data_IF_893304499166
#
_entry.id   IF_893304499166
#
_cell.length_a   1.000
_cell.length_b   1.000
_cell.length_c   1.000
_cell.angle_alpha   90.00
_cell.angle_beta   90.00
_cell.angle_gamma   90.00
#
_symmetry.space_group_name_H-M   'P 1'
#
loop_
_entity.id
_entity.type
_entity.pdbx_description
1 polymer ?
#
# COMPACT_ATOMS: atom_id res chain seq x y z
N UNK A 1 -16.76 -24.86 30.17
CA UNK A 1 -17.38 -23.19 29.86
C UNK A 1 -17.04 -23.70 28.66
N UNK A 2 -17.88 -22.94 27.51
CA UNK A 2 -18.08 -23.54 26.12
C UNK A 2 -18.78 -21.87 25.27
N UNK A 3 -17.83 -20.94 25.04
CA UNK A 3 -18.36 -19.54 24.10
C UNK A 3 -18.81 -19.96 23.25
N UNK A 4 -20.53 -19.49 23.41
CA UNK A 4 -21.50 -19.48 22.34
C UNK A 4 -21.16 -18.33 21.05
N UNK A 5 -20.41 -18.65 19.89
CA UNK A 5 -20.38 -17.54 18.68
C UNK A 5 -21.86 -17.53 18.32
N UNK A 6 -21.77 -15.98 18.40
CA UNK A 6 -22.97 -15.21 17.87
C UNK A 6 -22.62 -14.33 16.10
N UNK A 7 -23.43 -15.31 15.41
CA UNK A 7 -23.26 -14.99 14.19
C UNK A 7 -24.30 -13.85 14.12
N UNK A 8 -24.29 -12.85 13.45
CA UNK A 8 -24.92 -11.71 12.84
C UNK A 8 -25.51 -11.78 11.49
N UNK A 9 -26.63 -11.40 11.09
CA UNK A 9 -27.09 -11.14 9.79
C UNK A 9 -26.49 -10.13 8.67
N UNK A 10 -25.99 -10.60 7.80
CA UNK A 10 -25.68 -9.53 6.51
C UNK A 10 -27.54 -9.17 5.71
N UNK A 11 -28.11 -7.97 5.76
CA UNK A 11 -28.90 -7.55 5.18
C UNK A 11 -28.69 -6.55 4.10
N UNK A 12 -28.78 -7.41 3.09
CA UNK A 12 -28.31 -6.91 1.58
C UNK A 12 -29.18 -5.49 0.98
N UNK A 13 -28.88 -4.29 1.10
CA UNK A 13 -29.56 -3.35 0.65
C UNK A 13 -30.14 -3.54 -1.40
N UNK A 14 -31.09 -3.41 -1.53
CA UNK A 14 -31.98 -3.12 -2.95
C UNK A 14 -32.41 -1.93 -2.93
N UNK A 15 -31.67 -1.82 -4.43
CA UNK A 15 -32.75 -0.87 -5.08
C UNK A 15 -32.02 0.99 -4.86
N UNK A 16 -31.39 1.38 -5.92
CA UNK A 16 -31.90 2.09 -6.79
C UNK A 16 -31.94 2.46 -8.02
N UNK A 17 -32.54 2.29 -8.98
CA UNK A 17 -32.70 2.66 -10.37
C UNK A 17 -33.03 4.00 -11.10
N UNK A 18 -31.82 4.85 -11.28
CA UNK A 18 -31.73 6.48 -11.92
C UNK A 18 -31.98 6.46 -13.30
N UNK A 19 -33.37 6.59 -13.48
CA UNK A 19 -34.26 6.94 -15.20
C UNK A 19 -32.84 8.18 -15.72
N UNK A 20 -32.16 7.16 -16.71
CA UNK A 20 -31.27 8.69 -17.86
C UNK A 20 -32.37 9.17 -18.76
N UNK A 21 -32.11 10.27 -19.26
CA UNK A 21 -32.57 10.98 -19.94
C UNK A 21 -31.55 11.31 -21.09
N UNK A 22 -32.20 11.07 -22.66
CA UNK A 22 -31.53 11.18 -24.26
C UNK A 22 -31.23 12.70 -24.19
N UNK A 23 -30.00 13.09 -24.57
CA UNK A 23 -30.08 14.22 -24.96
C UNK A 23 -29.73 13.91 -26.61
N UNK A 24 -30.36 14.96 -27.03
CA UNK A 24 -30.82 15.47 -29.03
C UNK A 24 -29.59 16.05 -29.53
N UNK A 25 -29.11 15.37 -30.28
CA UNK A 25 -27.88 15.39 -31.25
C UNK A 25 -27.28 16.95 -31.31
N UNK A 26 -26.47 16.88 -31.65
CA UNK A 26 -24.81 17.94 -32.26
C UNK A 26 -23.77 17.15 -32.89
N UNK A 27 -23.62 17.93 -34.31
CA UNK A 27 -23.04 17.74 -35.08
C UNK A 27 -21.36 17.71 -34.91
N UNK A 28 -20.99 16.84 -35.10
CA UNK A 28 -19.82 16.79 -34.83
C UNK A 28 -18.44 17.90 -35.70
N UNK A 29 -17.78 18.67 -35.13
CA UNK A 29 -16.98 19.40 -36.13
C UNK A 29 -15.50 18.65 -35.97
N UNK A 30 -15.11 18.64 -37.91
CA UNK A 30 -13.53 17.81 -37.93
C UNK A 30 -12.71 18.56 -37.19
N UNK A 31 -12.28 18.54 -36.31
CA UNK A 31 -10.87 18.64 -35.59
C UNK A 31 -9.34 17.57 -36.04
N UNK A 32 -8.69 18.20 -36.97
CA UNK A 32 -7.27 17.90 -36.62
C UNK A 32 -6.67 17.67 -35.67
N UNK A 33 -6.74 16.16 -34.74
CA UNK A 33 -6.09 16.18 -33.86
C UNK A 33 -4.55 15.75 -33.93
N UNK A 34 -3.77 16.53 -34.08
CA UNK A 34 -2.38 16.29 -33.94
C UNK A 34 -2.02 15.22 -32.91
N UNK A 35 -1.89 14.15 -32.46
CA UNK A 35 -1.96 13.33 -31.37
C UNK A 35 -0.52 12.93 -30.92
N UNK A 36 -0.60 14.26 -30.02
CA UNK A 36 0.66 14.47 -28.99
C UNK A 36 0.72 12.93 -28.45
N UNK A 37 1.90 11.79 -28.61
CA UNK A 37 1.38 10.68 -27.24
C UNK A 37 2.35 11.13 -26.06
N UNK A 38 1.04 11.49 -25.18
CA UNK A 38 1.92 11.84 -24.01
C UNK A 38 1.93 10.56 -23.01
N UNK A 39 3.47 10.86 -23.11
CA UNK A 39 4.71 9.96 -22.08
C UNK A 39 3.65 9.44 -21.11
N UNK A 40 3.25 9.04 -20.07
CA UNK A 40 3.28 8.59 -18.74
C UNK A 40 4.34 8.29 -18.42
N UNK A 41 4.73 9.37 -16.93
CA UNK A 41 6.07 9.39 -15.92
C UNK A 41 5.73 7.80 -15.39
N UNK A 42 6.54 6.98 -15.61
CA UNK A 42 6.78 5.66 -15.42
C UNK A 42 8.01 5.93 -14.24
N UNK A 43 8.16 5.00 -12.99
CA UNK A 43 8.89 5.34 -11.93
C UNK A 43 10.44 5.25 -12.75
N UNK A 44 11.53 5.72 -12.63
CA UNK A 44 12.55 5.27 -13.17
C UNK A 44 13.59 5.17 -12.03
N UNK A 45 15.03 4.60 -12.82
CA UNK A 45 15.97 4.65 -11.55
C UNK A 45 16.46 5.73 -11.48
N UNK A 46 16.46 6.63 -11.94
CA UNK A 46 16.80 7.92 -11.67
C UNK A 46 15.62 8.30 -10.42
N UNK A 47 14.43 8.40 -10.32
CA UNK A 47 13.53 8.41 -9.19
C UNK A 47 13.30 7.82 -8.03
N UNK A 48 13.84 6.43 -8.24
CA UNK A 48 14.78 6.03 -7.03
C UNK A 48 16.10 6.56 -6.14
N UNK A 49 16.45 7.05 -6.97
CA UNK A 49 18.11 7.77 -6.39
C UNK A 49 17.71 9.33 -5.94
N UNK A 50 16.15 9.64 -6.41
CA UNK A 50 16.18 10.96 -5.80
C UNK A 50 15.45 10.84 -5.04
N UNK A 51 14.74 9.83 -4.53
CA UNK A 51 13.81 9.32 -3.14
C UNK A 51 14.80 9.18 -2.27
N UNK A 52 15.68 8.20 -2.31
CA UNK A 52 17.18 7.79 -1.43
C UNK A 52 17.71 8.77 -0.93
N UNK A 53 17.87 9.73 -2.00
CA UNK A 53 19.08 11.16 -1.53
C UNK A 53 18.07 11.97 -0.77
N UNK A 54 16.67 12.41 -0.99
CA UNK A 54 15.88 12.99 -0.48
C UNK A 54 15.22 12.76 1.07
N UNK A 55 15.31 11.69 1.36
CA UNK A 55 15.11 10.95 2.26
C UNK A 55 16.15 10.55 2.70
N UNK A 56 17.26 10.10 2.56
CA UNK A 56 18.58 10.21 3.17
C UNK A 56 18.16 8.19 3.58
N UNK A 57 17.69 7.49 2.88
CA UNK A 57 17.31 6.28 2.87
C UNK A 57 18.49 5.17 2.01
N UNK A 58 18.19 4.36 2.27
CA UNK A 58 18.35 3.04 0.72
C UNK A 58 17.00 1.99 1.39
N UNK A 59 16.87 2.31 0.01
CA UNK A 59 15.26 1.15 -0.51
C UNK A 59 15.78 -0.57 -0.79
N UNK A 60 15.22 -1.73 -0.07
CA UNK A 60 15.49 -2.60 -1.00
C UNK A 60 15.35 -2.66 -2.12
N UNK A 61 16.58 -3.60 -2.26
CA UNK A 61 16.84 -4.37 -3.87
C UNK A 61 15.24 -4.84 -4.74
N UNK A 62 14.70 -5.30 -4.10
CA UNK A 62 12.83 -5.75 -3.90
C UNK A 62 11.88 -5.01 -4.42
N UNK A 63 12.29 -3.78 -3.90
CA UNK A 63 11.46 -2.50 -3.83
C UNK A 63 11.67 -1.71 -5.40
N UNK A 64 12.54 -1.73 -5.44
CA UNK A 64 13.11 -1.12 -7.11
C UNK A 64 12.55 -2.04 -7.66
N UNK A 65 12.99 -3.08 -7.77
CA UNK A 65 12.56 -4.08 -9.08
C UNK A 65 11.22 -4.11 -9.31
N UNK A 66 10.12 -4.05 -8.09
CA UNK A 66 8.88 -3.98 -8.19
C UNK A 66 8.31 -2.50 -8.63
N UNK A 67 8.81 -1.50 -9.02
CA UNK A 67 8.08 -0.51 -8.85
C UNK A 67 9.05 0.37 -10.40
N UNK A 68 9.96 -0.19 -10.52
CA UNK A 68 11.10 0.21 -12.06
C UNK A 68 11.16 -1.26 -12.77
N UNK A 69 10.32 -1.30 -14.15
CA UNK A 69 9.40 -0.39 -14.47
C UNK A 69 7.89 -1.25 -13.43
N UNK A 70 7.11 -0.33 -13.59
CA UNK A 70 5.85 -0.93 -12.77
C UNK A 70 5.33 -1.50 -13.53
N UNK A 71 4.78 -3.11 -12.44
CA UNK A 71 4.28 -3.72 -13.70
C UNK A 71 3.01 -4.02 -13.51
N UNK A 72 2.39 -2.57 -13.33
CA UNK A 72 0.65 -2.99 -13.65
C UNK A 72 0.22 -1.54 -14.50
N UNK A 73 0.62 -1.66 -16.20
CA UNK A 73 0.25 -0.12 -17.01
C UNK A 73 -0.85 0.16 -17.04
N UNK A 74 -1.78 -0.36 -16.04
CA UNK A 74 -3.37 0.25 -15.48
C UNK A 74 -3.12 1.64 -14.85
N UNK A 75 -2.14 1.16 -14.10
CA UNK A 75 -1.92 1.82 -12.77
C UNK A 75 -1.12 2.38 -12.50
N UNK A 76 -0.41 2.84 -13.85
CA UNK A 76 0.89 4.12 -13.92
C UNK A 76 0.23 5.29 -13.49
N UNK A 77 0.99 5.97 -12.74
CA UNK A 77 0.58 7.25 -12.28
C UNK A 77 -0.10 7.07 -11.44
N UNK A 78 -1.02 6.34 -10.87
CA UNK A 78 -1.11 6.26 -10.17
C UNK A 78 -1.20 6.44 -8.30
N UNK A 79 -1.62 7.32 -7.45
CA UNK A 79 -1.48 8.12 -6.27
C UNK A 79 -2.24 7.01 -5.54
N UNK A 80 -3.72 6.38 -5.72
CA UNK A 80 -4.36 6.28 -4.86
C UNK A 80 -4.07 4.41 -4.40
N UNK A 81 -3.09 3.61 -5.09
CA UNK A 81 -2.90 2.48 -4.66
C UNK A 81 -2.22 2.27 -3.17
N UNK A 82 -1.92 1.14 -3.02
CA UNK A 82 -0.89 0.60 -1.83
C UNK A 82 0.78 0.57 -2.44
N UNK A 83 0.67 0.76 -3.13
CA UNK A 83 1.99 0.91 -4.19
C UNK A 83 1.98 1.84 -5.04
N UNK A 84 2.51 3.22 -4.76
CA UNK A 84 2.43 4.29 -5.54
C UNK A 84 3.97 4.26 -6.44
N UNK A 85 3.80 4.77 -7.45
CA UNK A 85 5.18 4.77 -8.67
C UNK A 85 5.10 6.26 -8.97
N UNK A 86 4.49 7.34 -8.06
CA UNK A 86 5.21 8.91 -7.91
C UNK A 86 6.16 9.01 -6.84
N UNK A 87 7.47 9.26 -7.68
CA UNK A 87 8.48 9.64 -6.59
C UNK A 87 8.14 10.61 -5.73
N UNK A 88 7.86 11.92 -6.57
CA UNK A 88 7.28 13.34 -5.52
C UNK A 88 6.50 13.17 -4.74
N UNK A 89 5.14 12.45 -4.82
CA UNK A 89 4.28 11.67 -4.39
C UNK A 89 4.63 11.35 -2.95
N UNK A 90 5.47 10.02 -3.16
CA UNK A 90 6.01 9.29 -2.06
C UNK A 90 7.60 9.94 -1.15
N UNK A 91 8.05 10.89 -1.87
CA UNK A 91 9.19 11.83 -1.10
C UNK A 91 7.95 12.97 0.00
N UNK A 92 7.40 13.72 -0.44
CA UNK A 92 6.44 14.35 0.09
C UNK A 92 5.35 13.54 1.50
N UNK A 93 4.95 12.47 1.04
CA UNK A 93 4.30 11.54 2.09
C UNK A 93 5.09 11.06 3.57
N UNK A 94 6.32 10.84 2.87
CA UNK A 94 7.55 10.68 3.81
C UNK A 94 7.98 11.43 4.81
N UNK A 95 8.07 12.72 4.06
CA UNK A 95 8.05 13.97 5.22
C UNK A 95 7.09 14.55 5.94
N UNK A 96 5.98 14.23 4.89
CA UNK A 96 5.24 14.62 6.16
C UNK A 96 4.77 13.71 7.38
N UNK A 97 4.91 12.47 7.01
CA UNK A 97 5.04 11.35 8.55
C UNK A 97 6.05 11.61 9.36
N UNK A 98 7.35 11.82 8.79
CA UNK A 98 8.42 11.95 9.91
C UNK A 98 8.07 13.43 9.96
N UNK A 99 7.79 13.95 10.00
CA UNK A 99 7.47 15.64 10.54
C UNK A 99 6.19 15.26 11.63
N UNK A 100 5.32 14.58 11.42
CA UNK A 100 3.97 13.87 12.43
C UNK A 100 3.47 15.21 12.34
N UNK A 101 2.18 14.98 13.41
CA UNK A 101 1.10 15.73 13.59
C UNK A 101 0.23 16.13 14.58
N UNK A 102 -0.43 16.31 15.31
CA UNK A 102 -1.50 16.53 16.29
C UNK A 102 -1.73 15.37 16.88
N UNK A 103 -2.07 14.13 15.68
CA UNK A 103 -2.73 13.25 15.97
C UNK A 103 -1.97 11.85 15.82
N UNK A 104 -1.06 12.10 15.25
CA UNK A 104 0.25 11.03 14.48
C UNK A 104 1.67 11.42 14.90
N UNK A 105 1.89 10.80 16.29
CA UNK A 105 3.32 10.69 16.13
C UNK A 105 4.15 10.82 14.52
N UNK A 106 5.35 11.62 14.76
CA UNK A 106 6.19 11.63 14.10
C UNK A 106 7.39 9.98 13.40
N UNK A 107 7.43 9.73 12.24
CA UNK A 107 7.61 8.61 11.92
C UNK A 107 9.09 8.35 12.00
N UNK A 108 9.98 7.13 12.38
CA UNK A 108 11.52 6.99 12.42
C UNK A 108 12.13 7.25 10.88
N UNK A 109 12.71 7.64 10.85
CA UNK A 109 13.85 8.07 9.59
C UNK A 109 14.14 6.63 8.86
N UNK A 110 14.04 5.82 9.49
CA UNK A 110 14.29 4.26 8.85
C UNK A 110 12.94 3.52 8.35
N UNK A 111 11.72 4.10 8.72
CA UNK A 111 10.36 3.93 8.23
C UNK A 111 9.97 4.57 6.81
N UNK A 112 9.51 3.47 5.64
CA UNK A 112 9.45 4.15 4.34
C UNK A 112 7.41 3.73 3.68
N UNK A 113 6.53 4.55 3.72
CA UNK A 113 5.95 4.47 3.71
C UNK A 113 5.80 4.14 1.79
N UNK A 114 5.69 3.16 1.29
CA UNK A 114 5.54 2.78 -0.18
C UNK A 114 4.01 3.47 -0.93
N UNK A 115 2.70 3.69 -0.45
CA UNK A 115 1.82 4.62 -0.67
C UNK A 115 0.92 4.93 -0.13
N UNK A 116 -0.46 5.85 -0.27
CA UNK A 116 -1.31 6.35 0.78
C UNK A 116 -2.59 6.16 -0.19
N UNK A 117 -3.21 4.84 -0.03
CA UNK A 117 -4.43 4.74 -1.20
C UNK A 117 -5.72 5.34 -0.40
N UNK A 118 -5.80 5.77 0.72
CA UNK A 118 -6.65 6.28 1.52
C UNK A 118 -6.66 7.20 3.32
N UNK A 119 -5.37 7.27 3.52
CA UNK A 119 -4.95 7.93 4.53
C UNK A 119 -4.62 7.44 5.98
N UNK A 120 -5.79 6.21 5.82
CA UNK A 120 -5.91 5.76 6.96
C UNK A 120 -5.40 4.41 7.47
N UNK A 121 -4.90 3.25 6.45
CA UNK A 121 -4.08 2.10 6.21
C UNK A 121 -2.51 2.47 5.64
N UNK A 122 -1.51 2.55 5.98
CA UNK A 122 -0.02 2.67 5.51
C UNK A 122 0.75 1.36 5.91
N UNK A 123 1.02 0.97 4.41
CA UNK A 123 1.69 0.23 4.42
C UNK A 123 3.46 0.61 4.23
N UNK A 124 4.27 0.42 5.15
CA UNK A 124 5.45 0.61 5.27
C UNK A 124 6.95 -0.35 5.09
N UNK A 125 7.69 -0.09 4.79
CA UNK A 125 9.15 -0.77 4.80
C UNK A 125 9.98 0.12 6.08
N UNK A 126 10.24 -0.91 6.69
CA UNK A 126 11.42 -0.85 7.73
C UNK A 126 13.13 -1.15 6.80
N UNK A 127 13.63 0.12 6.25
CA UNK A 127 14.69 0.06 5.29
C UNK A 127 16.01 0.16 6.00
N UNK A 128 16.22 -0.35 7.56
CA UNK A 128 17.40 -0.72 8.24
C UNK A 128 18.02 -2.22 7.56
N UNK A 129 17.29 -3.18 7.38
CA UNK A 129 17.10 -4.63 6.68
C UNK A 129 17.21 -4.28 4.94
N UNK A 130 18.21 -4.90 4.82
CA UNK A 130 18.30 -5.02 2.54
C UNK A 130 17.26 -5.94 2.37
N UNK A 131 16.35 -6.84 3.15
CA UNK A 131 15.24 -7.56 2.92
C UNK A 131 13.72 -6.43 2.86
N UNK A 132 14.01 -5.65 3.40
CA UNK A 132 12.61 -4.21 3.83
C UNK A 132 11.51 -5.24 4.56
N UNK A 133 11.38 -5.76 5.55
CA UNK A 133 10.22 -5.88 6.17
C UNK A 133 9.20 -5.27 6.47
N UNK A 134 7.72 -5.75 5.86
CA UNK A 134 6.27 -4.66 5.57
C UNK A 134 5.73 -5.07 6.51
N UNK A 135 5.63 -3.80 7.43
CA UNK A 135 4.62 -3.32 7.83
C UNK A 135 3.27 -2.52 7.63
N UNK A 136 2.05 -3.49 8.14
CA UNK A 136 0.65 -2.92 8.31
C UNK A 136 0.72 -1.97 9.32
N UNK A 137 0.05 -0.52 9.15
CA UNK A 137 0.51 0.71 10.25
C UNK A 137 -1.19 0.91 10.32
N UNK A 138 -2.00 0.77 11.37
CA UNK A 138 -3.61 1.38 11.75
C UNK A 138 -2.74 3.13 11.64
N UNK A 139 -4.00 4.00 11.04
CA UNK A 139 -3.79 5.18 10.71
C UNK A 139 -2.23 5.78 10.95
N UNK A 140 -1.39 5.13 10.70
CA UNK A 140 0.63 5.35 10.65
C UNK A 140 0.47 5.59 11.71
N UNK A 141 0.03 5.02 13.07
CA UNK A 141 0.74 5.56 14.20
C UNK A 141 1.58 4.11 14.81
N UNK A 142 2.82 4.72 14.92
CA UNK A 142 3.94 4.21 15.11
C UNK A 142 3.87 3.85 16.45
N UNK A 143 3.86 2.46 16.69
CA UNK A 143 4.13 1.40 18.48
C UNK A 143 2.71 1.74 18.59
N UNK A 144 1.31 1.92 17.72
CA UNK A 144 0.18 1.47 17.92
C UNK A 144 -0.13 -0.32 18.32
N UNK A 145 -0.43 -0.85 19.01
CA UNK A 145 -0.72 -2.27 19.51
C UNK A 145 -1.52 -3.50 18.38
N UNK A 146 -2.01 -2.34 17.35
CA UNK A 146 -2.45 -2.95 16.69
C UNK A 146 -1.91 -2.97 15.04
N UNK A 147 -0.78 -2.16 15.25
CA UNK A 147 0.60 -2.78 14.30
C UNK A 147 0.96 -3.96 14.24
N UNK A 148 1.52 -4.51 12.89
CA UNK A 148 2.43 -5.45 12.71
C UNK A 148 2.83 -6.06 11.70
N UNK A 149 4.06 -6.75 11.59
CA UNK A 149 4.91 -6.93 10.65
C UNK A 149 3.88 -7.69 9.51
N UNK A 150 3.23 -7.23 8.47
CA UNK A 150 2.84 -7.60 7.87
C UNK A 150 3.55 -9.13 7.26
N UNK A 151 5.00 -8.82 6.50
CA UNK A 151 5.61 -9.61 5.98
C UNK A 151 7.28 -9.21 6.07
N UNK A 152 8.20 -11.05 6.23
CA UNK A 152 9.15 -10.45 6.92
C UNK A 152 10.29 -9.94 5.47
N UNK A 153 9.88 -9.94 4.19
CA UNK A 153 10.68 -9.36 3.33
C UNK A 153 9.28 -8.76 2.17
N UNK A 154 9.98 -7.68 1.62
CA UNK A 154 8.63 -6.83 0.69
C UNK A 154 8.57 -7.55 -0.75
N UNK A 155 9.60 -8.38 -0.96
CA UNK A 155 9.30 -9.62 -2.03
C UNK A 155 8.21 -10.36 -1.90
N UNK A 156 8.03 -11.15 -0.95
CA UNK A 156 7.37 -11.74 -0.03
C UNK A 156 5.71 -11.00 0.21
N UNK A 157 5.56 -9.60 0.05
CA UNK A 157 4.63 -9.08 -0.02
C UNK A 157 4.00 -8.58 -1.31
N UNK A 158 4.87 -8.44 -2.38
CA UNK A 158 4.72 -7.65 -3.63
C UNK A 158 4.22 -9.11 -4.23
N UNK A 159 4.65 -10.50 -3.93
CA UNK A 159 4.54 -11.44 -4.59
C UNK A 159 2.88 -12.29 -4.36
N UNK A 160 1.84 -11.47 -3.26
CA UNK A 160 0.95 -11.57 -3.15
C UNK A 160 -0.17 -10.13 -3.85
N UNK A 161 0.59 -8.95 -3.80
CA UNK A 161 -0.38 -7.76 -3.69
C UNK A 161 -0.38 -8.02 -5.25
N UNK A 162 0.08 -8.26 -6.31
CA UNK A 162 0.03 -8.16 -7.42
C UNK A 162 -1.15 -8.82 -8.18
N UNK A 163 -1.47 -10.27 -7.75
CA UNK A 163 -2.52 -11.23 -8.08
C UNK A 163 -3.40 -10.70 -7.48
N UNK A 164 -4.03 -10.17 -6.14
CA UNK A 164 -5.00 -9.47 -5.92
C UNK A 164 -5.49 -8.16 -6.50
N UNK A 165 -4.52 -7.24 -6.85
CA UNK A 165 -4.40 -5.96 -7.84
C UNK A 165 -4.83 -6.35 -9.20
N UNK A 166 -4.60 -7.60 -9.75
CA UNK A 166 -4.99 -8.27 -11.26
C UNK A 166 -6.15 -8.21 -11.04
N UNK A 167 -6.51 -9.24 -10.27
CA UNK A 167 -7.72 -9.90 -9.75
C UNK A 167 -9.01 -8.66 -9.43
N UNK A 168 -8.43 -7.79 -8.86
CA UNK A 168 -9.83 -6.47 -8.79
C UNK A 168 -9.60 -5.41 -10.01
N UNK A 169 -8.39 -5.38 -10.66
CA UNK A 169 -8.69 -4.59 -11.73
C UNK A 169 -10.16 -5.17 -12.71
N UNK A 170 -9.98 -6.52 -12.87
CA UNK A 170 -10.51 -7.38 -13.89
C UNK A 170 -11.91 -7.70 -13.62
N UNK A 171 -12.08 -7.83 -12.02
CA UNK A 171 -13.56 -7.44 -11.79
C UNK A 171 -14.46 -6.42 -12.19
N UNK A 172 -13.45 -4.97 -11.67
CA UNK A 172 -13.62 -3.85 -12.19
C UNK A 172 -14.42 -3.41 -13.70
N UNK A 173 -13.91 -4.37 -14.76
CA UNK A 173 -14.02 -4.22 -15.72
C UNK A 173 -12.50 -3.52 -16.72
N UNK A 174 -11.59 -3.07 -15.81
CA UNK A 174 -10.49 -2.64 -16.22
C UNK A 174 -9.56 -3.37 -16.43
N UNK A 175 -9.03 -3.14 -18.00
CA UNK A 175 -7.69 -4.18 -18.16
C UNK A 175 -6.66 -3.95 -17.75
N UNK A 176 -5.75 -4.83 -17.00
CA UNK A 176 -4.47 -4.40 -16.27
C UNK A 176 -3.25 -3.88 -16.87
N UNK A 177 -3.15 -4.32 -18.54
CA UNK A 177 -2.15 -4.21 -19.75
C UNK A 177 -2.67 -2.90 -20.16
N UNK A 178 -3.90 -2.27 -20.22
CA UNK A 178 -4.27 -1.23 -20.78
C UNK A 178 -3.85 0.37 -19.81
N UNK A 179 -2.70 1.07 -20.89
CA UNK A 179 -2.69 2.02 -20.24
C UNK A 179 -3.52 2.84 -20.10
N UNK A 180 -3.78 4.12 -19.11
CA UNK A 180 -4.65 4.73 -19.05
C UNK A 180 -4.96 5.64 -19.49
N UNK A 181 -6.09 5.89 -20.61
CA UNK A 181 -6.20 6.91 -22.03
C UNK A 181 -6.34 7.88 -20.85
N UNK A 182 -5.80 9.17 -21.46
CA UNK A 182 -5.81 10.68 -20.43
C UNK A 182 -7.07 11.31 -21.22
N UNK A 183 -8.06 10.76 -20.67
CA UNK A 183 -9.19 11.19 -20.08
C UNK A 183 -8.12 12.78 -19.85
N UNK A 184 -9.13 13.86 -20.16
CA UNK A 184 -9.14 15.26 -19.59
C UNK A 184 -8.80 15.12 -18.14
N UNK A 185 -8.14 16.24 -17.12
CA UNK A 185 -7.96 15.96 -15.87
C UNK A 185 -8.91 15.02 -15.06
N UNK A 186 -9.29 13.88 -15.25
CA UNK A 186 -10.31 13.05 -14.35
C UNK A 186 -10.59 13.07 -12.90
N UNK A 187 -11.43 14.52 -12.54
CA UNK A 187 -11.52 14.68 -11.37
C UNK A 187 -12.03 13.40 -10.47
N UNK A 188 -11.03 13.10 -9.96
CA UNK A 188 -10.46 11.68 -9.01
C UNK A 188 -11.65 10.81 -8.90
N UNK A 189 -12.02 9.01 -9.15
CA UNK A 189 -12.93 8.93 -9.66
C UNK A 189 -13.44 8.84 -7.44
N UNK A 190 -14.36 9.51 -7.43
CA UNK A 190 -15.48 9.86 -6.25
C UNK A 190 -15.15 9.08 -5.32
N UNK A 191 -14.17 9.41 -4.23
CA UNK A 191 -12.98 8.44 -3.55
C UNK A 191 -13.74 7.08 -2.92
N UNK A 192 -13.19 5.96 -4.10
CA UNK A 192 -13.82 4.93 -4.28
C UNK A 192 -13.93 3.95 -3.31
N UNK A 193 -14.84 3.16 -3.61
CA UNK A 193 -15.12 2.05 -2.41
C UNK A 193 -14.64 0.46 -3.21
N UNK A 194 -14.20 0.86 -3.41
CA UNK A 194 -13.49 -0.59 -3.88
C UNK A 194 -12.43 -1.74 -4.02
N UNK A 195 -11.65 -0.95 -3.27
CA UNK A 195 -10.35 -1.47 -2.32
C UNK A 195 -10.69 -1.98 -1.04
N UNK A 196 -11.42 -1.40 -0.54
CA UNK A 196 -11.54 -1.35 1.19
C UNK A 196 -12.48 -3.24 0.97
N UNK A 197 -13.32 -3.38 0.26
CA UNK A 197 -13.93 -4.56 0.26
C UNK A 197 -13.00 -5.51 -0.25
N UNK A 198 -12.35 -5.52 -1.18
CA UNK A 198 -11.17 -6.93 -1.29
C UNK A 198 -10.61 -6.97 -0.55
N UNK A 199 -9.87 -6.37 -0.16
CA UNK A 199 -8.96 -6.45 0.97
C UNK A 199 -9.27 -6.87 2.61
N UNK A 200 -10.59 -5.93 2.89
CA UNK A 200 -11.39 -6.57 4.40
C UNK A 200 -11.52 -8.04 4.22
N UNK A 201 -12.08 -8.28 3.09
CA UNK A 201 -12.33 -9.99 2.82
C UNK A 201 -11.32 -10.48 3.10
N UNK A 202 -9.90 -10.56 2.65
CA UNK A 202 -8.93 -11.05 2.19
C UNK A 202 -8.33 -11.20 4.06
N UNK A 203 -8.24 -9.59 4.36
CA UNK A 203 -7.35 -9.90 5.99
C UNK A 203 -8.35 -10.74 7.27
N UNK A 204 -9.58 -10.52 6.88
CA UNK A 204 -10.48 -11.37 7.81
C UNK A 204 -10.11 -13.07 7.61
N UNK A 205 -9.19 -13.34 6.84
CA UNK A 205 -8.80 -14.99 7.28
C UNK A 205 -7.82 -15.30 6.61
N UNK A 206 -6.85 -14.43 6.56
CA UNK A 206 -5.27 -14.34 6.82
C UNK A 206 -4.66 -14.04 7.93
N UNK A 207 -5.39 -13.80 9.30
CA UNK A 207 -4.34 -13.74 10.45
C UNK A 207 -4.10 -15.30 10.60
N UNK A 208 -2.77 -15.10 10.74
CA UNK A 208 -1.85 -16.46 10.94
C UNK A 208 -2.07 -15.93 12.59
N UNK A 209 -2.87 -17.16 12.90
CA UNK A 209 -3.17 -16.97 14.30
C UNK A 209 -1.84 -17.01 15.42
N UNK A 210 -1.95 -15.43 15.84
CA UNK A 210 -0.60 -15.20 16.78
C UNK A 210 -0.86 -15.64 18.12
N UNK A 211 0.35 -17.10 17.53
CA UNK A 211 0.94 -17.63 18.17
C UNK A 211 1.92 -16.91 18.50
N UNK A 212 2.12 -16.21 19.45
CA UNK A 212 3.23 -15.25 20.35
C UNK A 212 4.65 -15.84 19.98
N UNK A 213 5.26 -15.24 18.93
CA UNK A 213 7.10 -15.39 18.90
C UNK A 213 7.34 -15.20 20.13
N UNK A 214 7.33 -15.27 21.25
CA UNK A 214 8.29 -14.61 22.11
C UNK A 214 9.66 -14.99 21.64
N UNK A 215 10.62 -14.12 21.86
CA UNK A 215 12.12 -14.61 22.06
C UNK A 215 12.80 -15.52 22.60
N UNK A 216 13.19 -17.18 22.66
CA UNK A 216 13.34 -17.34 23.10
C UNK A 216 14.80 -17.54 23.35
N UNK A 217 15.95 -16.87 23.53
CA UNK A 217 17.17 -16.36 23.51
C UNK A 217 17.90 -15.84 24.44
N UNK A 218 17.62 -15.96 25.34
CA UNK A 218 18.45 -14.97 26.38
C UNK A 218 18.24 -15.36 28.23
N UNK A 219 18.80 -16.64 28.23
CA UNK A 219 18.70 -17.60 29.33
C UNK A 219 19.86 -18.52 29.22
N UNK A 220 21.04 -17.97 29.04
CA UNK A 220 22.32 -18.94 29.23
C UNK A 220 23.84 -18.40 29.87
N UNK A 221 23.87 -17.74 30.95
CA UNK A 221 25.38 -17.00 31.45
C UNK A 221 25.17 -17.76 32.61
N UNK A 222 25.87 -18.63 33.44
CA UNK A 222 26.64 -19.10 34.54
C UNK A 222 26.22 -18.24 35.51
N UNK A 223 25.76 -19.59 36.86
CA UNK A 223 25.93 -19.42 38.44
C UNK A 223 27.74 -20.28 37.65
N UNK A 224 28.69 -19.34 38.39
CA UNK A 224 29.87 -19.57 38.76
C UNK A 224 29.90 -19.87 40.64
N UNK A 225 30.23 -20.88 41.18
CA UNK A 225 30.28 -21.47 42.12
C UNK A 225 31.32 -20.57 42.77
N UNK A 226 31.44 -19.94 44.21
CA UNK A 226 32.74 -19.62 45.20
C UNK A 226 32.12 -20.21 46.77
N UNK A 227 32.31 -21.39 47.14
CA UNK A 227 32.93 -21.59 48.53
C UNK A 227 34.06 -21.57 48.93
N UNK A 228 35.26 -20.99 50.09
CA UNK A 228 35.44 -21.40 50.68
C UNK A 228 36.91 -20.87 50.91
N UNK A 229 36.74 -20.47 51.86
CA UNK A 229 37.93 -19.78 52.91
C UNK A 229 37.13 -18.47 53.73
N UNK A 230 37.04 -18.88 55.26
CA UNK A 230 38.52 -19.51 56.16
C UNK A 230 37.63 -20.40 57.16
#
# INVERSE_FOLDING_TARGET
MNPKEKRLPFNLLKHNRLKVAEPTGIEPATSKATGQSVVFPVMTDSDIQLIERELAITLPGSYKRAVVPFRIPAMVGNTDSQLSDDAKRLITLNRELRAGSSFRPAWPPHLFAVGDPHGDELIALDTRTLDGPVWWLDHGLVGSDSNYQAHPRFADWVEQFYPILDQTLRATAMTPTAFPKLSTPHKAPTRNKVFSAAWQSSSSSFLPSLRSYTSADEKAAGKHNSQGRS
#
